data_IF_394546376886
#
_entry.id   IF_394546376886
#
_cell.length_a   1.000
_cell.length_b   1.000
_cell.length_c   1.000
_cell.angle_alpha   90.00
_cell.angle_beta   90.00
_cell.angle_gamma   90.00
#
_symmetry.space_group_name_H-M   'P 1'
#
loop_
_entity.id
_entity.type
_entity.pdbx_description
1 polymer ?
#
# COMPACT_ATOMS: atom_id res chain seq x y z
N UNK A 1 -21.64 12.34 21.20
CA UNK A 1 -20.66 13.21 20.54
C UNK A 1 -20.11 12.21 19.44
N UNK A 2 -20.42 11.78 18.48
CA UNK A 2 -20.16 10.72 17.75
C UNK A 2 -18.79 10.37 17.39
N UNK A 3 -18.27 8.93 17.65
CA UNK A 3 -16.92 8.48 17.41
C UNK A 3 -16.91 8.08 15.92
N UNK A 4 -16.97 9.48 14.98
CA UNK A 4 -16.80 8.76 13.60
C UNK A 4 -15.32 8.07 13.73
N UNK A 5 -14.78 7.24 13.25
CA UNK A 5 -13.76 6.88 12.44
C UNK A 5 -12.78 7.57 12.05
N UNK A 6 -11.91 8.23 12.58
CA UNK A 6 -11.40 8.85 12.02
C UNK A 6 -9.98 8.74 11.06
N UNK A 7 -9.99 8.21 9.90
CA UNK A 7 -9.30 7.75 8.85
C UNK A 7 -8.25 8.58 8.82
N UNK A 8 -7.07 7.55 9.27
CA UNK A 8 -5.53 7.82 9.33
C UNK A 8 -4.93 8.56 8.21
N UNK A 9 -4.47 9.26 8.27
CA UNK A 9 -4.05 9.64 7.09
C UNK A 9 -4.64 10.10 5.43
N UNK A 10 -6.12 10.53 6.21
CA UNK A 10 -7.60 10.74 5.24
C UNK A 10 -7.07 11.56 4.04
N UNK A 11 -5.84 12.61 3.85
CA UNK A 11 -6.40 13.33 2.62
C UNK A 11 -5.02 11.95 2.40
N UNK A 12 -3.96 12.37 2.89
CA UNK A 12 -3.04 11.62 1.72
C UNK A 12 -3.88 9.82 1.32
N UNK A 13 -3.80 9.53 1.53
CA UNK A 13 -4.93 8.08 1.39
C UNK A 13 -5.62 8.47 0.21
N UNK A 14 -6.44 9.06 0.46
CA UNK A 14 -7.56 9.82 -0.67
C UNK A 14 -6.76 10.31 -2.15
N UNK A 15 -5.55 11.39 -1.83
CA UNK A 15 -4.76 11.43 -3.14
C UNK A 15 -4.15 10.02 -3.30
N UNK A 16 -3.46 9.35 -3.20
CA UNK A 16 -2.98 8.33 -3.72
C UNK A 16 -3.99 6.94 -4.00
N UNK A 17 -5.51 6.97 -3.14
CA UNK A 17 -6.59 6.18 -4.56
C UNK A 17 -6.97 6.85 -5.40
N UNK A 18 -6.90 8.34 -5.63
CA UNK A 18 -7.38 9.06 -6.70
C UNK A 18 -6.48 9.04 -7.93
N UNK A 19 -5.11 8.65 -7.30
CA UNK A 19 -3.96 8.29 -8.43
C UNK A 19 -4.25 6.61 -8.87
N UNK A 20 -4.83 6.21 -8.03
CA UNK A 20 -4.66 4.48 -8.61
C UNK A 20 -5.83 4.45 -9.28
N UNK A 21 -6.71 5.10 -9.08
CA UNK A 21 -7.83 4.97 -9.73
C UNK A 21 -7.95 5.91 -11.54
N UNK A 22 -7.10 7.30 -11.12
CA UNK A 22 -6.57 7.54 -12.81
C UNK A 22 -5.92 6.58 -13.71
N UNK A 23 -5.13 5.46 -12.74
CA UNK A 23 -4.23 4.57 -13.36
C UNK A 23 -5.20 3.39 -14.09
N UNK A 24 -6.10 2.78 -13.39
CA UNK A 24 -7.07 1.97 -13.51
C UNK A 24 -7.68 2.70 -14.39
N UNK A 25 -8.70 3.92 -14.80
CA UNK A 25 -9.42 4.26 -15.53
C UNK A 25 -8.67 4.34 -16.99
N UNK A 26 -7.45 4.54 -17.35
CA UNK A 26 -6.55 4.72 -18.23
C UNK A 26 -5.80 3.31 -19.02
N UNK A 27 -5.99 2.56 -17.84
CA UNK A 27 -5.41 1.38 -17.96
C UNK A 27 -6.43 0.24 -18.84
N UNK A 28 -7.20 0.38 -17.83
CA UNK A 28 -8.00 -1.34 -17.48
C UNK A 28 -7.46 -1.94 -16.62
N UNK A 29 -8.36 -2.93 -16.34
CA UNK A 29 -7.82 -4.60 -16.45
C UNK A 29 -6.76 -5.19 -17.34
N UNK A 30 -6.11 -6.14 -17.10
CA UNK A 30 -5.27 -6.99 -17.96
C UNK A 30 -3.87 -6.85 -17.82
N UNK A 31 -3.34 -5.93 -17.27
CA UNK A 31 -1.57 -5.64 -17.93
C UNK A 31 -1.29 -6.35 -16.32
N UNK A 32 0.26 -6.57 -16.56
CA UNK A 32 0.75 -7.22 -15.57
C UNK A 32 0.90 -6.20 -14.24
N UNK A 33 1.29 -6.57 -12.84
CA UNK A 33 1.39 -5.89 -11.48
C UNK A 33 2.57 -4.92 -11.95
N UNK A 34 4.13 -4.96 -12.97
CA UNK A 34 5.18 -3.69 -12.98
C UNK A 34 3.95 -2.80 -13.58
N UNK A 35 3.31 -3.18 -15.18
CA UNK A 35 2.75 -1.87 -15.67
C UNK A 35 2.10 -0.79 -14.44
N UNK A 36 1.41 -1.45 -14.01
CA UNK A 36 0.77 -0.60 -12.90
C UNK A 36 1.28 0.35 -12.63
N UNK A 37 2.55 -0.27 -11.62
CA UNK A 37 3.90 -0.13 -10.96
C UNK A 37 4.44 1.15 -11.59
N UNK A 38 4.82 0.92 -13.35
CA UNK A 38 5.35 2.22 -13.48
C UNK A 38 4.28 3.46 -14.02
N UNK A 39 3.18 3.06 -14.03
CA UNK A 39 2.18 4.15 -14.49
C UNK A 39 2.14 4.68 -13.22
N UNK A 40 1.98 4.06 -12.13
CA UNK A 40 1.56 4.74 -10.66
C UNK A 40 2.98 5.82 -10.22
N UNK A 41 4.10 5.27 -10.30
CA UNK A 41 5.33 5.92 -9.93
C UNK A 41 5.11 7.77 -11.21
N UNK A 42 4.69 7.73 -12.60
CA UNK A 42 4.13 8.61 -13.48
C UNK A 42 3.74 8.96 -12.67
N UNK A 43 2.43 8.58 -12.17
CA UNK A 43 0.94 9.68 -11.80
C UNK A 43 1.37 10.41 -10.67
N UNK A 44 1.93 9.75 -9.78
CA UNK A 44 2.44 10.26 -8.60
C UNK A 44 3.41 11.56 -8.44
N UNK A 45 4.26 11.38 -10.04
CA UNK A 45 5.00 12.57 -10.01
C UNK A 45 4.09 13.56 -10.35
N UNK A 46 3.33 13.81 -11.56
CA UNK A 46 2.25 14.35 -11.85
C UNK A 46 1.32 14.85 -11.09
N UNK A 47 1.36 14.11 -10.00
CA UNK A 47 0.12 14.72 -9.23
C UNK A 47 1.28 15.02 -7.33
N UNK A 48 2.12 15.27 -7.33
CA UNK A 48 3.05 15.59 -6.45
C UNK A 48 2.77 14.55 -5.13
N UNK A 49 2.44 13.60 -5.31
CA UNK A 49 2.85 12.95 -4.28
C UNK A 49 3.96 11.97 -3.70
N UNK A 50 4.06 12.49 -2.93
CA UNK A 50 5.85 11.91 -2.15
C UNK A 50 5.64 10.78 -2.09
N UNK A 51 6.35 9.60 -2.77
CA UNK A 51 6.72 8.21 -2.74
C UNK A 51 8.09 7.84 -2.42
N UNK A 52 8.63 6.47 -2.06
CA UNK A 52 9.69 5.65 -2.31
C UNK A 52 8.87 4.58 -3.22
N UNK A 53 9.81 4.06 -4.07
CA UNK A 53 9.59 2.97 -5.14
C UNK A 53 10.21 1.78 -4.57
N UNK A 54 9.59 0.35 -4.28
CA UNK A 54 10.61 -0.98 -4.07
C UNK A 54 11.41 -0.90 -2.71
N UNK A 55 10.70 -0.09 -1.89
CA UNK A 55 11.52 -0.15 -0.73
C UNK A 55 11.77 -1.05 0.03
N UNK A 56 13.11 -1.79 0.52
CA UNK A 56 13.70 -2.56 1.37
C UNK A 56 12.80 -2.57 2.95
N UNK A 57 12.16 -3.21 3.17
CA UNK A 57 11.85 -3.42 4.77
C UNK A 57 12.58 -4.82 5.67
N UNK A 58 13.51 -4.03 6.15
CA UNK A 58 14.23 -4.57 7.22
C UNK A 58 13.12 -5.93 7.94
N UNK A 59 13.99 -7.08 8.32
CA UNK A 59 13.17 -8.36 9.27
C UNK A 59 14.11 -8.30 10.40
N UNK A 60 13.27 -8.89 11.62
CA UNK A 60 13.82 -9.15 12.75
C UNK A 60 13.33 -10.25 13.65
N UNK A 61 13.97 -11.07 13.69
CA UNK A 61 13.76 -12.66 14.76
C UNK A 61 14.47 -12.32 15.90
N UNK A 62 13.97 -12.40 16.91
CA UNK A 62 14.25 -12.36 18.24
C UNK A 62 15.01 -11.13 18.73
N UNK A 63 14.68 -10.15 18.02
CA UNK A 63 15.77 -9.15 17.81
C UNK A 63 17.17 -9.13 17.24
N UNK A 64 17.53 -9.85 16.77
CA UNK A 64 18.21 -10.51 15.75
C UNK A 64 17.55 -10.09 14.20
N UNK A 65 18.43 -9.27 13.15
CA UNK A 65 18.20 -8.47 11.69
C UNK A 65 19.02 -10.21 11.33
N UNK A 66 17.32 -9.90 10.15
CA UNK A 66 17.51 -10.98 9.37
C UNK A 66 18.39 -10.80 7.94
N UNK A 67 18.93 -11.47 7.30
CA UNK A 67 19.71 -11.46 5.77
C UNK A 67 18.44 -10.98 4.95
N UNK A 68 17.25 -11.48 4.89
CA UNK A 68 16.14 -11.30 4.44
C UNK A 68 15.21 -9.94 4.47
N UNK A 69 15.10 -9.56 3.53
CA UNK A 69 13.45 -8.49 3.56
C UNK A 69 12.72 -8.73 3.06
N UNK A 70 11.79 -8.10 3.37
CA UNK A 70 10.27 -7.68 2.36
C UNK A 70 10.90 -6.53 1.11
N UNK A 71 9.95 -6.60 0.26
CA UNK A 71 9.85 -5.35 -0.06
C UNK A 71 8.44 -4.99 -0.76
N UNK A 72 8.43 -3.30 0.08
CA UNK A 72 7.00 -3.13 -0.31
C UNK A 72 6.98 -2.55 -1.78
N UNK A 73 6.28 -2.42 -2.65
CA UNK A 73 6.13 -1.43 -3.92
C UNK A 73 6.15 0.11 -3.68
N UNK A 74 5.36 0.60 -2.57
CA UNK A 74 5.54 1.98 -2.42
C UNK A 74 5.81 2.58 -0.93
N UNK A 75 6.04 3.83 -0.42
CA UNK A 75 6.26 3.99 0.84
C UNK A 75 5.62 5.25 0.62
N UNK A 76 4.51 5.97 0.54
CA UNK A 76 4.36 7.01 -0.03
C UNK A 76 3.79 7.82 1.49
N UNK A 77 4.42 9.31 1.45
CA UNK A 77 4.50 10.39 2.57
C UNK A 77 5.25 10.01 3.79
N UNK A 78 6.34 8.81 3.44
CA UNK A 78 7.13 8.51 4.49
C UNK A 78 6.01 7.65 5.87
N UNK A 79 4.93 7.61 5.69
CA UNK A 79 4.19 7.17 6.41
C UNK A 79 2.67 6.34 6.50
N UNK A 80 3.22 5.74 4.63
CA UNK A 80 2.35 5.33 4.01
C UNK A 80 2.54 4.21 3.36
N UNK A 81 2.50 2.57 3.76
CA UNK A 81 2.65 1.80 2.71
C UNK A 81 1.78 1.52 1.61
N UNK A 82 2.34 1.14 0.53
CA UNK A 82 1.39 0.52 -0.77
C UNK A 82 1.57 -0.58 -1.34
N UNK A 83 0.88 -1.40 -1.45
CA UNK A 83 1.42 -2.67 -2.01
C UNK A 83 0.19 -2.40 -3.23
N UNK A 84 0.49 -3.04 -4.48
CA UNK A 84 -0.56 -3.20 -5.57
C UNK A 84 -0.63 -4.74 -5.98
N UNK A 85 -1.66 -4.90 -6.44
CA UNK A 85 -1.98 -6.51 -7.11
C UNK A 85 -2.55 -6.01 -8.68
N UNK A 86 -2.47 -7.00 -9.74
CA UNK A 86 -3.23 -7.45 -10.34
C UNK A 86 -4.32 -8.81 -10.30
N UNK A 87 -4.82 -9.08 -9.99
CA UNK A 87 -4.88 -10.69 -9.89
C UNK A 87 -6.72 -10.26 -9.48
N UNK A 88 -7.36 -11.93 -9.56
CA UNK A 88 -8.73 -11.39 -9.84
C UNK A 88 -9.46 -11.22 -8.79
N UNK A 89 -8.84 -12.63 -7.13
CA UNK A 89 -9.13 -11.90 -6.50
C UNK A 89 -7.65 -11.93 -5.35
N UNK A 90 -7.76 -10.85 -4.60
CA UNK A 90 -6.82 -10.85 -3.16
C UNK A 90 -7.24 -12.31 -2.21
N UNK A 91 -6.07 -13.17 -2.40
CA UNK A 91 -5.30 -14.30 -1.09
C UNK A 91 -5.89 -13.59 -0.01
N UNK A 92 -6.30 -13.88 1.11
CA UNK A 92 -5.76 -13.51 2.86
C UNK A 92 -4.40 -13.22 2.95
N UNK A 93 -4.01 -14.00 2.56
CA UNK A 93 -2.13 -14.20 2.60
C UNK A 93 -1.11 -12.37 1.91
N UNK A 94 -1.99 -12.02 1.20
CA UNK A 94 -1.76 -10.42 1.08
C UNK A 94 -2.12 -9.50 1.98
N UNK A 95 -3.30 -9.42 2.75
CA UNK A 95 -3.43 -9.02 3.64
C UNK A 95 -2.76 -9.10 5.07
N UNK A 96 -2.20 -10.56 5.29
CA UNK A 96 -1.32 -10.92 6.66
C UNK A 96 0.12 -10.57 6.07
N UNK A 97 0.52 -10.20 4.85
CA UNK A 97 2.11 -9.86 4.82
C UNK A 97 2.00 -8.30 4.91
N UNK A 98 1.02 -7.53 4.14
CA UNK A 98 1.10 -6.07 4.54
C UNK A 98 1.03 -5.98 5.96
N UNK A 99 0.05 -6.67 6.84
CA UNK A 99 -0.13 -6.47 8.22
C UNK A 99 1.44 -6.37 9.06
N UNK A 100 2.11 -7.49 8.37
CA UNK A 100 3.72 -7.52 8.95
C UNK A 100 4.55 -6.98 8.86
N UNK A 101 4.40 -6.37 7.66
CA UNK A 101 5.16 -5.33 6.87
C UNK A 101 4.73 -3.92 8.52
N UNK A 102 3.78 -3.25 8.39
CA UNK A 102 3.39 -2.74 8.98
C UNK A 102 3.99 -2.80 10.53
N UNK A 103 3.81 -4.19 11.07
CA UNK A 103 4.23 -4.21 12.39
C UNK A 103 6.34 -3.98 12.35
N UNK A 104 6.91 -4.42 11.50
CA UNK A 104 8.16 -4.59 11.20
C UNK A 104 8.75 -3.07 11.01
N UNK A 105 7.69 -2.13 10.46
CA UNK A 105 8.02 -0.70 10.14
C UNK A 105 7.73 0.22 11.29
N UNK A 106 7.22 -0.30 11.82
CA UNK A 106 5.88 0.28 12.59
C UNK A 106 4.97 1.60 12.26
N UNK A 107 4.63 1.44 11.02
CA UNK A 107 4.14 2.71 10.31
C UNK A 107 2.65 1.72 10.81
N UNK A 108 1.94 2.91 10.54
CA UNK A 108 0.00 2.68 11.27
C UNK A 108 -0.37 2.17 10.19
N UNK A 109 -0.55 2.78 9.14
CA UNK A 109 -1.23 2.21 7.70
C UNK A 109 -0.50 1.45 6.44
N UNK A 110 -1.29 0.72 6.11
CA UNK A 110 -1.28 -0.18 4.61
C UNK A 110 -2.33 -0.01 3.65
N UNK A 111 -1.92 0.28 2.47
CA UNK A 111 -2.89 0.24 1.49
C UNK A 111 -2.54 -0.97 0.50
N UNK A 112 -3.62 -1.62 0.22
CA UNK A 112 -3.43 -3.19 -0.59
C UNK A 112 -4.57 -2.37 -1.68
N UNK A 113 -4.23 -2.55 -2.92
CA UNK A 113 -4.69 -1.79 -4.43
C UNK A 113 -4.70 -2.69 -5.14
N UNK A 114 -5.90 -3.55 -5.63
CA UNK A 114 -6.53 -4.51 -6.82
C UNK A 114 -6.78 -3.70 -7.89
N UNK A 115 -5.87 -3.63 -9.06
CA UNK A 115 -6.22 -3.41 -10.16
C UNK A 115 -6.49 -4.76 -11.18
N UNK A 116 -6.18 -5.94 -10.73
CA UNK A 116 -6.82 -7.16 -12.08
C UNK A 116 -8.28 -7.02 -11.60
N UNK A 117 -9.48 -6.52 -11.04
CA UNK A 117 -10.86 -6.76 -11.33
C UNK A 117 -11.12 -5.40 -12.25
N UNK A 118 -12.60 -5.78 -12.89
CA UNK A 118 -13.11 -4.85 -13.49
C UNK A 118 -13.42 -3.17 -13.11
N UNK A 119 -13.42 -3.12 -11.80
CA UNK A 119 -12.85 -1.92 -10.87
C UNK A 119 -11.89 -1.88 -9.91
N UNK A 120 -11.42 -1.14 -10.15
CA UNK A 120 -10.26 -0.98 -8.59
C UNK A 120 -11.14 -0.95 -7.31
N UNK A 121 -10.14 -2.32 -6.59
CA UNK A 121 -10.62 -2.72 -5.68
C UNK A 121 -9.66 -1.75 -4.44
N UNK A 122 -9.79 -1.73 -3.18
CA UNK A 122 -8.59 -1.19 -2.38
C UNK A 122 -9.34 -1.82 -0.82
N UNK A 123 -8.12 -1.45 -0.04
CA UNK A 123 -8.77 -2.04 1.90
C UNK A 123 -7.34 -1.09 1.88
N UNK A 124 -7.74 -0.52 3.30
CA UNK A 124 -7.25 0.44 4.67
C UNK A 124 -6.78 -0.50 5.53
N UNK A 125 -5.32 -1.14 5.79
CA UNK A 125 -5.02 -1.95 6.91
C UNK A 125 -4.18 -0.90 8.05
N UNK A 126 -5.10 -1.30 9.14
CA UNK A 126 -4.67 -0.26 10.22
C UNK A 126 -3.48 -1.58 11.25
N UNK A 127 -1.93 -1.14 11.51
CA UNK A 127 -1.53 -1.27 12.74
C UNK A 127 -2.01 -0.82 14.11
N UNK A 128 -3.27 -1.41 14.50
CA UNK A 128 -3.65 -1.31 16.12
C UNK A 128 -2.31 -1.47 17.32
N UNK A 129 -2.14 -0.60 17.36
CA UNK A 129 -0.88 -0.62 18.39
C UNK A 129 -1.45 -1.23 19.65
N UNK A 130 -1.23 -2.17 20.12
CA UNK A 130 -1.79 -2.87 21.62
C UNK A 130 -1.02 -1.47 22.21
N UNK A 131 -2.50 -0.75 22.87
CA UNK A 131 -1.74 0.19 23.94
C UNK A 131 -1.10 -0.70 24.96
N UNK A 132 0.28 -0.71 25.08
CA UNK A 132 0.89 -1.04 26.41
C UNK A 132 0.63 -0.57 27.36
#
# INVERSE_FOLDING_TARGET
MDATDKILYKEESFKIIGACMKVHRSLGAGFLEAVYEEALEKEFQVQEIPFKKQVKLELYYDNQKLNKHYRADFICYDSIILEIKAVQQIPIAFYAQLKNYLRCTKMELGMLINFGMTSLTYKRIINLKNSD
#
